data_IF_744572754859
#
_entry.id   IF_744572754859
#
_cell.length_a   1.000
_cell.length_b   1.000
_cell.length_c   1.000
_cell.angle_alpha   90.00
_cell.angle_beta   90.00
_cell.angle_gamma   90.00
#
_symmetry.space_group_name_H-M   'P 1'
#
loop_
_entity.id
_entity.type
_entity.pdbx_description
1 polymer ?
#
# COMPACT_ATOMS: atom_id res chain seq x y z
N UNK A 1 -8.50 10.26 -12.28
CA UNK A 1 -7.25 11.06 -11.59
C UNK A 1 -7.00 10.79 -9.79
N UNK A 2 -5.96 10.33 -9.48
CA UNK A 2 -5.79 9.29 -8.77
C UNK A 2 -5.47 10.69 -7.34
N UNK A 3 -6.29 10.59 -5.94
CA UNK A 3 -5.71 12.11 -4.87
C UNK A 3 -4.73 11.11 -4.20
N UNK A 4 -2.93 11.09 -4.97
CA UNK A 4 -1.98 10.34 -4.39
C UNK A 4 -1.90 11.40 -3.23
N UNK A 5 -1.73 13.17 -3.35
CA UNK A 5 -1.55 13.45 -1.58
C UNK A 5 -2.34 12.92 -0.46
N UNK A 6 -3.23 12.90 -0.64
CA UNK A 6 -4.55 12.57 0.19
C UNK A 6 -4.63 11.25 0.52
N UNK A 7 -4.21 10.37 -0.16
CA UNK A 7 -3.84 8.99 0.24
C UNK A 7 -2.29 8.88 1.08
N UNK A 8 -2.05 9.29 0.69
CA UNK A 8 -0.49 9.50 1.45
C UNK A 8 -0.33 10.10 2.74
N UNK A 9 -1.14 11.14 2.87
CA UNK A 9 -1.50 11.66 4.01
C UNK A 9 -2.25 10.95 4.88
N UNK A 10 -3.22 9.85 4.36
CA UNK A 10 -4.27 9.65 5.09
C UNK A 10 -3.53 8.22 6.09
N UNK A 11 -2.45 7.59 5.06
CA UNK A 11 -2.03 6.56 5.49
C UNK A 11 -0.73 6.28 6.11
N UNK A 12 -0.14 7.70 6.04
CA UNK A 12 1.19 8.26 6.80
C UNK A 12 0.45 8.24 8.65
N UNK A 13 -1.02 9.16 8.33
CA UNK A 13 -1.63 9.09 9.91
C UNK A 13 -1.78 7.67 10.70
N UNK A 14 -2.25 7.03 9.09
CA UNK A 14 -2.71 5.76 9.74
C UNK A 14 -1.79 4.84 10.13
N UNK A 15 -0.85 4.67 9.73
CA UNK A 15 0.51 3.46 10.09
C UNK A 15 1.08 4.40 10.93
N UNK A 16 1.08 5.47 11.43
CA UNK A 16 1.82 6.54 12.08
C UNK A 16 3.28 6.58 11.45
N UNK A 17 2.99 6.74 10.30
CA UNK A 17 4.74 6.58 9.57
C UNK A 17 5.15 7.35 8.21
N UNK A 18 5.92 8.80 8.97
CA UNK A 18 6.49 9.28 7.37
C UNK A 18 6.90 8.96 6.59
N UNK A 19 7.49 8.10 6.46
CA UNK A 19 8.15 7.07 5.43
C UNK A 19 7.46 6.82 4.12
N UNK A 20 5.79 6.21 4.47
CA UNK A 20 4.59 6.02 3.46
C UNK A 20 4.84 6.90 2.25
N UNK A 21 5.06 5.89 1.35
CA UNK A 21 5.15 6.61 -0.47
C UNK A 21 4.04 6.06 -1.18
N UNK A 22 3.07 6.80 -1.93
CA UNK A 22 2.18 6.86 -3.02
C UNK A 22 2.97 7.05 -4.40
N UNK A 23 3.13 5.90 -5.23
CA UNK A 23 3.32 6.06 -6.19
C UNK A 23 2.62 5.46 -7.29
N UNK A 24 2.51 6.69 -8.20
CA UNK A 24 1.11 5.83 -9.57
C UNK A 24 2.34 5.10 -10.44
N UNK A 25 1.18 4.34 -10.89
CA UNK A 25 1.91 3.41 -12.09
C UNK A 25 1.47 3.40 -13.26
N UNK A 26 3.12 3.77 -14.03
CA UNK A 26 2.99 4.33 -15.65
C UNK A 26 1.62 3.65 -16.39
N UNK A 27 1.21 2.41 -16.06
CA UNK A 27 0.42 1.40 -17.45
C UNK A 27 -0.69 1.17 -16.62
N UNK A 28 -1.07 1.29 -15.16
CA UNK A 28 -2.28 1.01 -14.22
C UNK A 28 -2.65 2.64 -13.41
N UNK A 29 -3.93 2.78 -14.56
CA UNK A 29 -4.59 3.67 -13.95
C UNK A 29 -5.77 3.91 -12.54
N UNK A 30 -6.33 2.26 -12.59
CA UNK A 30 -7.10 2.23 -11.58
C UNK A 30 -6.24 1.28 -10.21
N UNK A 31 -4.84 1.58 -10.18
CA UNK A 31 -4.17 1.42 -9.21
C UNK A 31 -2.40 1.92 -8.68
N UNK A 32 -2.12 1.77 -7.14
CA UNK A 32 -1.15 2.59 -7.24
C UNK A 32 0.09 1.63 -6.34
N UNK A 33 1.24 2.05 -5.92
CA UNK A 33 1.71 1.46 -5.50
C UNK A 33 2.27 2.04 -4.06
N UNK A 34 2.28 1.34 -3.19
CA UNK A 34 2.78 1.85 -2.12
C UNK A 34 4.47 1.11 -1.63
N UNK A 35 4.80 2.66 -0.66
CA UNK A 35 6.45 2.00 -0.38
C UNK A 35 6.34 2.69 1.13
N UNK A 36 7.42 1.52 1.91
CA UNK A 36 7.64 2.37 3.19
C UNK A 36 9.02 2.71 2.97
N UNK A 37 9.62 3.57 2.83
CA UNK A 37 10.68 4.40 2.18
C UNK A 37 10.92 3.73 0.90
N UNK A 38 12.33 2.93 0.63
CA UNK A 38 12.12 2.11 -0.65
C UNK A 38 11.78 0.61 -0.44
N UNK A 39 11.17 0.12 0.48
CA UNK A 39 10.18 -1.20 0.65
C UNK A 39 9.22 -0.91 -0.13
N UNK A 40 9.24 -2.13 -1.27
CA UNK A 40 7.22 -2.15 -1.60
C UNK A 40 6.66 -3.01 -0.68
N UNK A 41 5.71 -1.91 -0.26
CA UNK A 41 4.57 -2.48 0.67
C UNK A 41 3.41 -3.37 0.13
N UNK A 42 2.88 -2.86 -1.20
CA UNK A 42 1.64 -3.23 -1.75
C UNK A 42 1.50 -2.64 -2.88
N UNK A 43 0.23 -2.63 -3.14
CA UNK A 43 -0.42 -2.09 -4.25
C UNK A 43 -1.88 -1.56 -3.18
N UNK A 44 -2.20 -0.11 -4.15
CA UNK A 44 -3.69 0.53 -3.69
C UNK A 44 -4.88 -0.17 -4.58
N UNK A 45 -5.80 -0.31 -4.64
CA UNK A 45 -6.73 -0.37 -5.78
C UNK A 45 -8.02 0.65 -5.48
N UNK A 46 -8.57 1.23 -6.77
CA UNK A 46 -9.65 1.96 -6.37
C UNK A 46 -10.91 0.53 -7.03
N UNK A 47 -12.23 0.85 -5.76
CA UNK A 47 -13.12 0.24 -5.83
C UNK A 47 -14.03 1.23 -6.13
N UNK A 48 -14.69 1.26 -7.39
CA UNK A 48 -16.10 2.19 -7.10
C UNK A 48 -17.29 0.82 -7.23
N UNK A 49 -18.38 1.24 -6.54
CA UNK A 49 -19.77 0.80 -6.45
C UNK A 49 -20.47 1.31 -6.04
N UNK A 50 -21.64 1.54 -6.67
CA UNK A 50 -22.76 2.06 -6.70
C UNK A 50 -22.54 3.41 -5.64
N UNK A 51 -21.64 4.48 -6.76
CA UNK A 51 -21.58 5.66 -6.21
C UNK A 51 -20.34 6.03 -5.13
N UNK A 52 -20.27 5.08 -4.47
CA UNK A 52 -19.03 4.16 -3.46
C UNK A 52 -17.33 4.15 -4.09
N UNK A 53 -16.71 4.88 -3.04
CA UNK A 53 -15.16 4.40 -3.91
C UNK A 53 -14.39 3.87 -2.43
N UNK A 54 -13.83 2.82 -2.84
CA UNK A 54 -13.10 2.43 -1.55
C UNK A 54 -11.42 2.08 -2.20
N UNK A 55 -10.75 2.72 -1.39
CA UNK A 55 -9.26 2.50 -1.56
C UNK A 55 -8.86 1.15 -0.69
N UNK A 56 -8.46 -0.13 -1.48
CA UNK A 56 -7.92 -0.87 -0.84
C UNK A 56 -6.86 -1.38 -0.93
N UNK A 57 -5.95 -1.89 0.28
CA UNK A 57 -4.72 -1.74 0.16
C UNK A 57 -4.31 -3.44 0.19
N UNK A 58 -3.60 -4.00 -0.96
CA UNK A 58 -3.46 -5.32 -0.56
C UNK A 58 -1.66 -5.38 -0.56
N UNK A 59 -1.55 -5.70 0.30
CA UNK A 59 -0.15 -6.24 1.66
C UNK A 59 -0.09 -7.75 1.26
N UNK A 60 0.98 -8.33 0.18
CA UNK A 60 1.65 -9.64 0.19
C UNK A 60 2.40 -9.55 1.20
N UNK A 61 2.50 -10.98 2.11
CA UNK A 61 3.20 -11.16 3.01
C UNK A 61 3.96 -12.20 2.32
N UNK A 62 5.37 -12.55 1.76
CA UNK A 62 5.56 -13.97 1.01
C UNK A 62 6.19 -14.49 2.73
N UNK A 63 6.34 -15.94 2.49
CA UNK A 63 6.43 -16.99 3.86
C UNK A 63 7.91 -16.56 3.84
N UNK A 64 9.01 -16.17 3.15
CA UNK A 64 10.37 -16.21 2.84
C UNK A 64 11.07 -14.97 4.09
N UNK A 65 9.20 -14.10 4.26
CA UNK A 65 9.63 -12.63 4.44
C UNK A 65 9.44 -12.67 6.25
N UNK A 66 8.56 -14.24 6.36
CA UNK A 66 8.36 -14.63 8.15
C UNK A 66 9.50 -15.19 8.66
N UNK A 67 10.76 -15.17 8.15
CA UNK A 67 11.60 -15.80 8.47
C UNK A 67 12.21 -14.82 9.59
N UNK A 68 12.16 -15.77 11.07
CA UNK A 68 12.62 -14.70 12.53
C UNK A 68 13.36 -15.70 13.05
N UNK A 69 14.60 -14.71 13.68
CA UNK A 69 15.55 -15.61 14.46
C UNK A 69 15.04 -16.12 15.45
N UNK A 70 14.03 -15.64 16.09
CA UNK A 70 13.38 -15.90 17.30
C UNK A 70 12.29 -17.06 16.92
N UNK A 71 11.88 -17.43 15.75
CA UNK A 71 10.72 -18.25 15.75
C UNK A 71 10.99 -18.83 14.06
N UNK A 72 12.04 -19.56 13.68
CA UNK A 72 12.34 -19.59 12.24
C UNK A 72 11.12 -21.01 11.48
N UNK A 73 10.55 -21.32 12.52
CA UNK A 73 9.10 -22.32 12.27
C UNK A 73 8.15 -21.79 11.68
N UNK A 74 7.88 -20.69 11.31
CA UNK A 74 6.62 -20.59 10.91
C UNK A 74 6.07 -21.28 10.16
#
# INVERSE_FOLDING_TARGET
MQPVPTLTNYLRLKFDNQKIRVVTRPKKMDSLEVYLGDDFLGVLFLEAEKGRKTYILELPILDIDLVDEDNPNF
#
